data_IF_514832127691
#
_entry.id   IF_514832127691
#
_cell.length_a   1.000
_cell.length_b   1.000
_cell.length_c   1.000
_cell.angle_alpha   90.00
_cell.angle_beta   90.00
_cell.angle_gamma   90.00
#
_symmetry.space_group_name_H-M   'P 1'
#
loop_
_entity.id
_entity.type
_entity.pdbx_description
1 polymer ?
#
# COMPACT_ATOMS: atom_id res chain seq x y z
N UNK A 1 -18.66 1.14 6.17
CA UNK A 1 -18.73 1.89 4.91
C UNK A 1 -18.87 1.47 3.51
N UNK A 2 -20.06 0.29 3.78
CA UNK A 2 -20.61 -0.44 2.62
C UNK A 2 -19.33 -1.45 1.59
N UNK A 3 -18.33 -1.84 2.16
CA UNK A 3 -17.89 -2.97 1.76
C UNK A 3 -17.84 -4.55 2.00
N UNK A 4 -18.91 -4.88 2.61
CA UNK A 4 -19.00 -6.28 3.00
C UNK A 4 -19.33 -6.84 1.02
N UNK A 5 -18.70 -8.28 1.31
CA UNK A 5 -18.79 -8.74 0.29
C UNK A 5 -17.74 -8.13 -0.62
N UNK A 6 -17.04 -6.91 -0.48
CA UNK A 6 -16.62 -6.48 -1.63
C UNK A 6 -15.40 -7.39 -1.67
N UNK A 7 -13.98 -7.74 -2.39
CA UNK A 7 -13.13 -8.60 -2.64
C UNK A 7 -11.78 -7.32 -3.05
N UNK A 8 -10.79 -8.05 -1.92
CA UNK A 8 -8.96 -6.97 -2.43
C UNK A 8 -7.89 -7.64 -2.05
N UNK A 9 -7.35 -7.36 -3.05
CA UNK A 9 -5.64 -7.97 -2.91
C UNK A 9 -4.98 -6.55 -2.25
N UNK A 10 -4.16 -7.47 -0.94
CA UNK A 10 -3.25 -6.65 -0.12
C UNK A 10 -2.22 -7.01 -0.41
N UNK A 11 -1.01 -5.98 -0.92
CA UNK A 11 0.31 -6.86 -0.66
C UNK A 11 1.45 -6.31 0.40
N UNK A 12 1.99 -7.05 0.42
CA UNK A 12 2.78 -6.39 1.57
C UNK A 12 1.83 -6.28 3.06
N UNK A 13 1.44 -7.79 3.54
CA UNK A 13 -0.05 -8.28 4.25
C UNK A 13 0.49 -8.39 5.27
N UNK A 14 2.01 -8.51 5.81
CA UNK A 14 2.49 -9.58 6.94
C UNK A 14 2.88 -8.52 7.82
N UNK A 15 3.09 -7.39 7.77
CA UNK A 15 3.53 -6.76 8.88
C UNK A 15 2.90 -5.34 9.07
N UNK A 16 3.29 -4.50 9.96
CA UNK A 16 3.04 -2.73 9.81
C UNK A 16 1.71 -2.44 9.00
N UNK A 17 1.61 -1.27 7.93
CA UNK A 17 0.61 -0.80 7.40
C UNK A 17 -0.01 -1.60 6.36
N UNK A 18 0.88 -2.39 5.94
CA UNK A 18 -0.21 -3.91 5.21
C UNK A 18 -0.55 -4.54 6.08
N UNK A 19 -0.64 -5.06 7.36
CA UNK A 19 -1.23 -5.54 8.27
C UNK A 19 -2.05 -4.63 8.35
N UNK A 20 -2.27 -3.89 9.21
CA UNK A 20 -3.42 -3.29 10.03
C UNK A 20 -4.76 -2.31 8.54
N UNK A 21 -4.36 -2.45 7.41
CA UNK A 21 -4.79 -2.42 6.17
C UNK A 21 -5.31 -3.65 6.13
N UNK A 22 -4.99 -4.78 6.12
CA UNK A 22 -5.60 -5.79 6.13
C UNK A 22 -6.97 -6.43 6.76
N UNK A 23 -6.43 -6.17 8.02
CA UNK A 23 -6.85 -6.49 9.66
C UNK A 23 -8.80 -4.98 8.92
N UNK A 24 -8.37 -4.06 9.00
CA UNK A 24 -9.43 -3.31 9.22
C UNK A 24 -10.47 -3.18 7.84
N UNK A 25 -10.03 -3.55 6.82
CA UNK A 25 -10.58 -3.66 5.23
C UNK A 25 -11.73 -5.18 5.71
N UNK A 26 -11.08 -6.26 5.88
CA UNK A 26 -11.63 -7.55 6.91
C UNK A 26 -12.88 -7.01 7.64
N UNK A 27 -12.52 -6.09 8.64
CA UNK A 27 -13.61 -5.35 9.56
C UNK A 27 -14.95 -5.18 8.94
N UNK A 28 -14.56 -4.68 8.05
CA UNK A 28 -16.12 -3.88 6.82
C UNK A 28 -16.55 -5.39 6.08
N UNK A 29 -15.76 -6.13 6.31
CA UNK A 29 -16.43 -7.36 5.93
C UNK A 29 -16.06 -8.16 4.04
N UNK A 30 -14.74 -7.13 4.12
CA UNK A 30 -14.20 -7.33 3.07
C UNK A 30 -13.61 -8.69 3.02
N UNK A 31 -13.72 -9.49 1.82
CA UNK A 31 -12.84 -10.90 1.23
C UNK A 31 -11.71 -10.55 0.92
N UNK A 32 -10.84 -11.23 1.32
CA UNK A 32 -8.97 -10.94 0.90
C UNK A 32 -8.19 -11.95 0.41
N UNK A 33 -7.39 -11.21 -0.69
CA UNK A 33 -6.14 -11.98 -0.85
C UNK A 33 -5.40 -11.37 -0.33
N UNK A 34 -4.21 -12.13 1.16
CA UNK A 34 -3.34 -11.10 1.35
C UNK A 34 -1.53 -11.98 0.64
N UNK A 35 -0.63 -10.56 0.37
CA UNK A 35 0.47 -11.25 -0.45
C UNK A 35 1.60 -10.86 0.42
N UNK A 36 2.33 -11.75 0.43
CA UNK A 36 4.28 -11.41 1.08
C UNK A 36 4.63 -12.54 0.83
N UNK A 37 6.00 -12.52 2.01
CA UNK A 37 7.01 -13.27 1.62
C UNK A 37 6.95 -14.46 3.05
N UNK A 38 6.61 -14.05 4.15
CA UNK A 38 6.72 -14.87 5.23
C UNK A 38 4.99 -15.21 5.45
N UNK A 39 5.14 -16.56 5.41
CA UNK A 39 3.92 -17.04 5.48
C UNK A 39 3.87 -17.59 6.59
N UNK A 40 4.62 -18.00 7.88
CA UNK A 40 4.15 -17.38 9.31
C UNK A 40 3.20 -16.12 9.44
N UNK A 41 4.04 -14.62 9.05
CA UNK A 41 3.43 -13.58 9.26
C UNK A 41 2.28 -13.72 8.67
N UNK A 42 1.93 -13.73 7.72
CA UNK A 42 0.61 -14.04 6.83
C UNK A 42 -0.57 -14.78 7.39
N UNK A 43 -0.23 -15.70 8.19
CA UNK A 43 -1.24 -16.85 8.81
C UNK A 43 -1.64 -16.30 9.93
N UNK A 44 -0.57 -15.58 10.94
CA UNK A 44 -1.04 -14.56 12.04
C UNK A 44 -1.47 -13.68 11.91
N UNK A 45 -1.65 -13.05 10.43
CA UNK A 45 -2.91 -11.87 10.42
C UNK A 45 -4.05 -12.61 10.17
N UNK A 46 -4.10 -13.97 8.78
CA UNK A 46 -5.41 -14.36 8.70
C UNK A 46 -6.03 -14.62 10.39
N UNK A 47 -5.46 -15.02 11.17
CA UNK A 47 -5.88 -15.89 12.48
C UNK A 47 -6.48 -14.42 12.84
N UNK A 48 -5.77 -13.61 12.88
CA UNK A 48 -6.48 -12.18 14.03
C UNK A 48 -7.55 -11.53 12.64
N UNK A 49 -7.90 -11.55 11.70
CA UNK A 49 -8.93 -11.53 10.75
C UNK A 49 -9.96 -12.47 11.69
N UNK A 50 -9.87 -13.83 11.70
CA UNK A 50 -10.54 -14.58 12.08
C UNK A 50 -11.20 -14.50 13.17
N UNK A 51 -10.44 -14.44 14.17
CA UNK A 51 -10.50 -14.14 15.91
C UNK A 51 -11.52 -12.96 15.83
N UNK A 52 -11.25 -11.72 14.41
CA UNK A 52 -12.35 -10.71 14.83
C UNK A 52 -13.64 -11.06 13.88
N UNK A 53 -14.23 -11.64 13.56
CA UNK A 53 -15.15 -12.46 12.82
C UNK A 53 -15.23 -11.76 11.20
N UNK A 54 -13.73 -11.57 10.51
CA UNK A 54 -13.88 -11.35 9.33
C UNK A 54 -13.78 -12.74 8.87
N UNK A 55 -13.80 -12.76 7.38
CA UNK A 55 -14.08 -13.74 6.04
C UNK A 55 -12.10 -13.93 6.13
N UNK A 56 -12.39 -15.38 6.08
CA UNK A 56 -11.27 -16.18 5.95
C UNK A 56 -10.30 -15.58 4.86
N UNK A 57 -9.03 -15.02 5.13
CA UNK A 57 -8.13 -14.62 3.83
C UNK A 57 -7.56 -15.75 2.73
N UNK A 58 -7.33 -15.21 1.90
CA UNK A 58 -6.38 -16.20 1.33
C UNK A 58 -5.41 -15.72 1.44
N UNK A 59 -3.74 -16.70 1.28
CA UNK A 59 -2.53 -16.42 1.75
C UNK A 59 -1.50 -16.54 0.38
N UNK A 60 -1.20 -15.36 -0.25
CA UNK A 60 -0.10 -16.13 -1.58
C UNK A 60 1.07 -15.66 -1.32
N UNK A 61 1.89 -16.28 -0.98
CA UNK A 61 3.54 -16.38 -0.91
C UNK A 61 3.78 -16.65 -1.93
N UNK A 62 4.95 -14.77 -2.03
CA UNK A 62 5.07 -14.67 -3.47
C UNK A 62 6.04 -13.31 -3.00
N UNK A 63 7.05 -13.33 -3.81
CA UNK A 63 8.60 -12.34 -3.59
C UNK A 63 8.04 -11.34 -4.43
N UNK A 64 7.82 -10.10 -4.16
CA UNK A 64 7.26 -9.06 -5.46
C UNK A 64 8.53 -8.92 -6.36
N UNK A 65 10.19 -9.52 -6.05
CA UNK A 65 11.16 -8.90 -6.68
C UNK A 65 11.43 -10.18 -8.06
N UNK A 66 10.87 -11.38 -7.72
CA UNK A 66 10.60 -12.43 -9.10
C UNK A 66 9.93 -12.00 -10.18
N UNK A 67 10.38 -12.41 -11.27
CA UNK A 67 10.16 -11.43 -12.83
C UNK A 67 8.83 -12.09 -13.46
N UNK A 68 7.91 -12.92 -12.73
CA UNK A 68 6.73 -13.28 -12.96
C UNK A 68 6.08 -13.06 -11.59
N UNK A 69 6.36 -12.31 -10.42
CA UNK A 69 5.31 -12.09 -9.26
C UNK A 69 3.96 -11.64 -9.53
N UNK A 70 3.89 -10.39 -10.48
CA UNK A 70 3.02 -9.97 -10.88
C UNK A 70 1.52 -11.05 -11.46
N UNK A 71 2.18 -11.66 -12.58
CA UNK A 71 1.29 -12.43 -13.02
C UNK A 71 0.72 -13.68 -11.96
N UNK A 72 1.59 -14.44 -11.05
CA UNK A 72 1.51 -15.51 -10.24
C UNK A 72 0.54 -14.48 -9.02
N UNK A 73 0.62 -13.39 -8.85
CA UNK A 73 0.00 -12.79 -7.66
C UNK A 73 -1.35 -12.35 -8.45
N UNK A 74 -1.63 -11.94 -9.50
CA UNK A 74 -2.86 -11.35 -10.07
C UNK A 74 -3.51 -12.89 -10.64
N UNK A 75 -3.09 -14.25 -11.06
CA UNK A 75 -3.92 -14.99 -11.07
C UNK A 75 -4.21 -16.02 -9.90
N UNK A 76 -3.54 -16.15 -8.70
CA UNK A 76 -4.15 -16.45 -7.50
C UNK A 76 -4.87 -15.88 -6.85
N UNK A 77 -4.96 -14.51 -6.87
CA UNK A 77 -6.19 -13.71 -6.16
C UNK A 77 -7.15 -13.89 -6.94
N UNK A 78 -7.03 -13.79 -8.42
CA UNK A 78 -8.51 -14.07 -9.16
C UNK A 78 -9.15 -15.70 -9.24
N UNK A 79 -8.36 -16.57 -9.42
CA UNK A 79 -8.57 -18.25 -9.02
C UNK A 79 -9.35 -18.04 -7.47
N UNK A 80 -9.02 -17.62 -6.88
CA UNK A 80 -9.82 -17.76 -4.97
C UNK A 80 -10.88 -16.35 -4.65
N UNK A 81 -10.78 -15.56 -5.20
CA UNK A 81 -11.56 -13.99 -5.23
C UNK A 81 -12.82 -14.11 -6.22
N UNK A 82 -12.27 -14.99 -7.45
CA UNK A 82 -13.55 -14.79 -8.63
C UNK A 82 -12.75 -13.00 -9.35
N UNK A 83 -13.01 -11.88 -8.57
CA UNK A 83 -12.47 -10.67 -8.90
C UNK A 83 -11.58 -9.90 -8.19
N UNK A 84 -11.61 -8.97 -8.46
CA UNK A 84 -9.75 -8.19 -7.19
C UNK A 84 -11.00 -6.77 -7.67
N UNK A 85 -11.73 -6.47 -6.62
CA UNK A 85 -12.04 -5.36 -7.00
C UNK A 85 -11.35 -3.97 -6.05
N UNK A 86 -10.87 -4.32 -5.00
CA UNK A 86 -9.98 -3.18 -4.10
C UNK A 86 -8.32 -3.87 -4.92
N UNK A 87 -7.58 -3.38 -4.90
CA UNK A 87 -6.02 -3.16 -4.97
C UNK A 87 -5.22 -2.26 -4.13
N UNK A 88 -4.67 -2.71 -2.58
CA UNK A 88 -3.83 -2.01 -2.01
C UNK A 88 -2.21 -2.45 -2.34
N UNK A 89 -1.64 -1.74 -3.21
CA UNK A 89 -0.16 -2.08 -3.72
C UNK A 89 0.48 -1.07 -2.38
N UNK A 90 0.74 -1.79 -1.50
CA UNK A 90 1.47 -1.77 -0.23
C UNK A 90 3.00 -2.76 -0.16
N UNK A 91 2.82 -3.49 -1.21
CA UNK A 91 4.73 -4.07 -0.74
C UNK A 91 5.76 -2.70 -1.10
N UNK A 92 6.83 -2.81 -0.49
CA UNK A 92 7.52 -1.98 -0.43
C UNK A 92 9.01 -1.89 -0.15
N UNK A 93 9.53 -1.25 -0.21
CA UNK A 93 11.39 -1.34 0.84
C UNK A 93 12.18 0.09 0.41
N UNK A 94 13.05 0.06 1.31
CA UNK A 94 14.14 1.53 1.45
C UNK A 94 15.52 0.71 1.81
N UNK A 95 16.52 0.78 1.31
CA UNK A 95 17.49 0.36 1.27
C UNK A 95 18.65 1.86 1.37
N UNK A 96 19.60 1.63 2.51
CA UNK A 96 20.26 2.68 2.23
C UNK A 96 20.99 3.05 0.80
N UNK A 97 21.31 4.51 0.63
CA UNK A 97 21.97 5.02 -0.88
C UNK A 97 22.77 5.51 -0.68
N UNK A 98 23.79 5.52 -1.46
CA UNK A 98 25.07 6.60 -1.59
C UNK A 98 25.20 7.57 -2.67
N UNK A 99 26.02 8.35 -3.13
CA UNK A 99 25.94 9.53 -4.51
C UNK A 99 26.45 8.13 -5.44
N UNK A 100 26.84 7.12 -4.99
CA UNK A 100 27.52 6.35 -6.29
C UNK A 100 27.22 4.78 -5.65
N UNK A 101 25.80 5.14 -5.72
CA UNK A 101 25.06 3.43 -5.66
C UNK A 101 25.05 2.51 -7.19
N UNK A 102 25.19 1.23 -7.12
CA UNK A 102 25.63 0.23 -7.78
C UNK A 102 23.96 -0.03 -8.52
N UNK A 103 24.13 -0.30 -9.50
CA UNK A 103 22.61 -0.17 -10.45
C UNK A 103 21.88 -0.98 -9.97
N UNK A 104 22.70 -2.22 -9.44
CA UNK A 104 21.28 -3.83 -9.52
C UNK A 104 20.78 -3.12 -8.00
N UNK A 105 20.78 -2.16 -7.29
CA UNK A 105 20.36 -1.35 -5.84
C UNK A 105 19.27 -0.68 -6.47
N UNK A 106 19.52 -0.03 -7.44
CA UNK A 106 18.60 0.68 -8.42
C UNK A 106 17.71 0.23 -8.71
N UNK A 107 17.36 -0.98 -9.19
CA UNK A 107 16.88 -1.29 -10.49
C UNK A 107 15.94 -2.35 -9.22
N UNK A 108 16.58 -2.90 -7.97
CA UNK A 108 15.57 -3.52 -6.81
C UNK A 108 15.03 -2.36 -6.53
N UNK A 109 15.24 -1.46 -6.10
CA UNK A 109 14.13 0.19 -5.55
C UNK A 109 12.85 0.20 -6.63
N UNK A 110 13.51 0.60 -8.02
CA UNK A 110 12.56 0.53 -8.62
C UNK A 110 11.62 -0.26 -9.14
N UNK A 111 11.91 -1.48 -9.18
CA UNK A 111 11.26 -2.90 -9.30
C UNK A 111 10.54 -3.16 -8.42
N UNK A 112 10.41 -3.20 -6.72
CA UNK A 112 9.69 -3.09 -5.36
C UNK A 112 8.91 -2.66 -6.00
N UNK A 113 9.36 -1.07 -5.66
CA UNK A 113 8.54 -0.02 -5.32
C UNK A 113 7.29 1.14 -6.26
N UNK A 114 7.86 0.80 -7.66
CA UNK A 114 7.30 1.26 -9.18
C UNK A 114 7.03 -0.15 -10.03
N UNK A 115 7.74 -0.59 -10.46
CA UNK A 115 7.53 -1.84 -11.59
C UNK A 115 6.32 -2.52 -11.20
N UNK A 116 6.63 -3.45 -10.50
CA UNK A 116 5.36 -4.19 -9.91
C UNK A 116 4.04 -3.85 -9.51
N UNK A 117 4.03 -2.79 -8.50
CA UNK A 117 2.80 -1.98 -8.28
C UNK A 117 1.78 -1.24 -9.92
N UNK A 118 3.19 -1.13 -10.70
CA UNK A 118 2.16 -0.60 -12.40
C UNK A 118 1.58 -2.21 -12.73
N UNK A 119 2.56 -3.39 -12.74
CA UNK A 119 2.41 -4.71 -13.52
C UNK A 119 1.57 -5.38 -13.02
N UNK A 120 1.30 -5.26 -11.74
CA UNK A 120 -0.17 -5.84 -11.57
C UNK A 120 -1.24 -5.28 -11.46
N UNK A 121 -1.30 -3.73 -11.13
CA UNK A 121 -2.22 -3.00 -11.25
C UNK A 121 -2.94 -2.99 -13.09
N UNK A 122 -1.97 -3.22 -13.98
CA UNK A 122 -2.36 -3.57 -15.61
C UNK A 122 -3.38 -5.18 -15.09
N UNK A 123 -2.65 -6.29 -14.75
CA UNK A 123 -3.02 -7.11 -14.33
C UNK A 123 -4.89 -7.47 -13.78
N UNK A 124 -4.94 -6.37 -13.31
CA UNK A 124 -6.38 -6.19 -12.82
C UNK A 124 -7.15 -5.39 -13.17
N UNK A 125 -7.03 -3.94 -13.77
CA UNK A 125 -7.44 -2.82 -14.38
C UNK A 125 -8.93 -2.98 -14.89
N UNK A 126 -8.67 -3.90 -15.97
CA UNK A 126 -9.28 -4.28 -17.26
C UNK A 126 -10.83 -4.90 -16.45
N UNK A 127 -10.85 -5.85 -15.27
CA UNK A 127 -12.12 -6.47 -14.66
C UNK A 127 -12.85 -5.36 -14.17
N UNK A 128 -11.82 -4.40 -13.33
CA UNK A 128 -12.34 -3.27 -12.76
C UNK A 128 -12.98 -1.95 -13.69
N UNK A 129 -12.60 -1.71 -15.04
CA UNK A 129 -13.57 -1.12 -16.10
C UNK A 129 -14.68 -1.88 -16.22
N UNK A 130 -14.70 -3.55 -16.89
CA UNK A 130 -15.48 -3.98 -17.31
C UNK A 130 -16.56 -4.14 -15.75
N UNK A 131 -16.29 -4.26 -14.89
CA UNK A 131 -17.52 -3.82 -13.82
C UNK A 131 -18.34 -2.78 -13.12
N UNK A 132 -17.48 -1.76 -13.71
CA UNK A 132 -18.08 -0.36 -13.80
C UNK A 132 -17.80 0.14 -12.42
N UNK A 133 -16.16 -0.63 -11.71
CA UNK A 133 -16.13 0.04 -10.16
C UNK A 133 -14.66 -0.54 -10.01
N UNK A 134 -13.61 -0.08 -8.88
CA UNK A 134 -12.78 -0.63 -9.29
C UNK A 134 -11.70 0.71 -7.77
N UNK A 135 -11.24 0.10 -7.11
CA UNK A 135 -10.16 0.98 -6.30
C UNK A 135 -8.66 0.50 -6.12
N UNK A 136 -7.96 1.73 -7.03
CA UNK A 136 -6.46 1.42 -6.77
C UNK A 136 -6.35 2.29 -5.78
N UNK A 137 -5.70 1.83 -4.87
CA UNK A 137 -4.81 2.43 -3.48
C UNK A 137 -3.48 2.35 -3.72
N UNK A 138 -2.24 3.18 -3.60
CA UNK A 138 -1.00 3.12 -3.38
C UNK A 138 -0.67 3.72 -2.62
N UNK A 139 0.15 2.85 -1.36
CA UNK A 139 0.89 3.51 -0.40
C UNK A 139 2.48 3.68 -0.71
N UNK A 140 2.64 5.02 -0.74
CA UNK A 140 3.68 5.74 -1.27
C UNK A 140 4.76 6.11 -0.52
N UNK A 141 5.50 6.96 -0.12
CA UNK A 141 6.40 7.36 0.26
C UNK A 141 6.65 9.31 0.56
N UNK A 142 7.51 9.45 1.24
CA UNK A 142 7.62 11.17 1.33
C UNK A 142 7.84 11.66 0.11
N UNK A 143 7.55 12.80 -0.34
CA UNK A 143 7.52 13.36 -1.46
C UNK A 143 8.99 14.89 -1.32
N UNK A 144 9.61 14.98 -0.02
CA UNK A 144 10.48 15.57 0.27
C UNK A 144 11.70 15.07 0.69
N UNK A 145 12.54 14.20 -0.12
CA UNK A 145 13.57 13.24 0.37
C UNK A 145 14.66 14.62 1.11
N UNK A 146 15.26 13.87 2.32
CA UNK A 146 16.62 14.44 2.64
C UNK A 146 17.85 13.54 1.99
N UNK A 147 17.63 13.02 0.50
CA UNK A 147 19.23 12.76 0.21
C UNK A 147 18.44 11.88 -0.93
N UNK A 148 19.29 11.32 -1.79
CA UNK A 148 19.02 10.31 -3.12
C UNK A 148 18.92 8.98 -2.33
N UNK A 149 17.58 8.45 -2.88
CA UNK A 149 17.09 7.02 -2.73
C UNK A 149 16.53 6.51 -3.34
N UNK A 150 16.34 5.44 -4.22
CA UNK A 150 15.80 5.01 -4.82
C UNK A 150 14.25 4.73 -4.83
N UNK A 151 14.22 4.28 -3.49
CA UNK A 151 12.69 4.14 -2.93
C UNK A 151 11.81 5.06 -3.16
N UNK A 152 12.48 6.79 -2.96
CA UNK A 152 11.70 7.72 -2.60
C UNK A 152 11.41 8.16 -4.23
N UNK A 153 12.54 7.89 -5.39
CA UNK A 153 12.44 8.05 -6.79
C UNK A 153 11.19 7.43 -7.60
N UNK A 154 11.36 5.82 -7.00
CA UNK A 154 9.93 4.86 -7.57
C UNK A 154 8.86 5.20 -6.90
N UNK A 155 8.69 5.92 -5.74
CA UNK A 155 7.01 6.41 -4.95
C UNK A 155 6.73 7.69 -5.64
N UNK A 156 7.96 8.88 -6.13
CA UNK A 156 7.19 9.86 -6.54
C UNK A 156 6.83 9.71 -7.78
N UNK A 157 7.24 8.70 -8.70
CA UNK A 157 7.05 7.95 -10.25
C UNK A 157 5.56 7.49 -10.26
N UNK A 158 5.26 7.01 -8.64
CA UNK A 158 3.85 6.26 -8.49
C UNK A 158 2.58 7.79 -8.62
N UNK A 159 3.06 8.75 -7.94
CA UNK A 159 2.07 10.23 -8.22
C UNK A 159 1.76 10.01 -9.51
N UNK A 160 2.81 10.29 -10.24
CA UNK A 160 2.60 10.58 -11.64
C UNK A 160 2.03 9.51 -12.38
N UNK A 161 2.07 8.59 -12.11
CA UNK A 161 1.39 7.46 -13.27
C UNK A 161 0.33 7.17 -12.61
N UNK A 162 -0.32 7.14 -11.61
CA UNK A 162 -1.38 7.22 -10.92
C UNK A 162 -2.56 8.60 -11.12
N UNK A 163 -2.03 9.44 -11.43
CA UNK A 163 -2.36 10.43 -11.67
C UNK A 163 -2.99 10.62 -13.11
N UNK A 164 -2.15 9.97 -14.26
CA UNK A 164 -2.61 9.59 -15.37
C UNK A 164 -3.46 8.54 -15.74
N UNK A 165 -3.10 7.24 -14.75
CA UNK A 165 -4.25 6.15 -14.62
C UNK A 165 -5.63 6.43 -14.72
N UNK A 166 -5.47 7.36 -13.17
CA UNK A 166 -6.87 8.18 -13.27
C UNK A 166 -7.92 8.70 -13.95
N UNK A 167 -7.06 9.50 -15.00
CA UNK A 167 -8.07 10.15 -16.13
C UNK A 167 -8.56 8.83 -17.15
N UNK A 168 -7.57 7.73 -17.25
CA UNK A 168 -7.91 7.04 -18.14
C UNK A 168 -8.92 5.75 -17.99
N UNK A 169 -8.98 5.62 -16.54
CA UNK A 169 -10.13 4.81 -16.16
C UNK A 169 -11.48 5.28 -15.04
N UNK A 170 -11.35 6.18 -15.18
CA UNK A 170 -12.47 7.64 -13.94
C UNK A 170 -13.40 7.21 -14.77
N UNK A 171 -13.76 7.06 -16.21
CA UNK A 171 -15.33 7.33 -16.62
C UNK A 171 -15.52 5.66 -16.33
N UNK A 172 -15.22 4.64 -16.27
CA UNK A 172 -15.56 2.84 -16.16
C UNK A 172 -15.51 2.75 -14.23
N UNK A 173 -15.76 4.39 -13.50
CA UNK A 173 -15.81 3.94 -12.32
C UNK A 173 -15.11 3.73 -11.23
N UNK A 174 -13.52 3.75 -11.59
CA UNK A 174 -12.38 3.32 -11.20
C UNK A 174 -11.75 4.18 -10.39
N UNK A 175 -11.57 4.24 -9.38
CA UNK A 175 -10.79 5.76 -8.64
C UNK A 175 -9.49 4.92 -8.57
N UNK A 176 -8.05 6.08 -8.23
CA UNK A 176 -6.98 5.76 -8.16
C UNK A 176 -6.03 7.01 -7.15
N UNK A 177 -5.68 6.32 -6.19
CA UNK A 177 -5.20 7.20 -4.97
C UNK A 177 -4.13 6.92 -4.59
N UNK A 178 -2.88 8.11 -3.75
CA UNK A 178 -1.82 7.57 -3.36
C UNK A 178 -2.15 8.43 -1.86
N UNK A 179 -1.35 7.19 -1.09
CA UNK A 179 -1.24 7.50 0.41
C UNK A 179 0.07 7.47 1.14
N UNK A 180 0.57 8.81 0.77
CA UNK A 180 2.44 8.81 1.48
C UNK A 180 1.91 8.63 3.24
N UNK A 181 2.85 7.93 3.43
CA UNK A 181 2.97 7.64 4.92
C UNK A 181 4.01 8.27 5.40
N UNK A 182 3.52 9.67 6.74
CA UNK A 182 4.72 10.17 7.18
C UNK A 182 5.65 9.20 7.90
N UNK A 183 5.74 9.38 9.43
CA UNK A 183 6.35 8.89 10.70
C UNK A 183 5.48 7.60 11.26
N UNK A 184 5.14 6.93 10.73
CA UNK A 184 4.35 5.60 10.79
C UNK A 184 5.20 4.84 11.74
N UNK A 185 4.56 4.14 12.80
CA UNK A 185 5.01 2.48 13.75
C UNK A 185 5.38 1.47 12.99
N UNK A 186 6.48 0.90 13.26
CA UNK A 186 6.30 -0.21 11.90
C UNK A 186 7.14 -0.67 12.60
N UNK A 187 7.57 -2.35 12.05
CA UNK A 187 8.84 -3.04 12.78
C UNK A 187 10.00 -2.58 12.06
N UNK A 188 10.12 -1.77 10.96
CA UNK A 188 11.29 -1.31 10.19
C UNK A 188 11.71 -0.39 11.16
N UNK A 189 10.67 1.07 11.40
CA UNK A 189 11.05 1.96 12.59
C UNK A 189 11.49 1.33 13.57
N UNK A 190 10.79 0.39 14.32
CA UNK A 190 11.44 0.06 15.78
C UNK A 190 13.00 -0.33 15.84
N UNK A 191 13.15 -1.43 14.59
CA UNK A 191 14.48 -1.73 14.25
C UNK A 191 15.52 -0.39 13.71
N UNK A 192 15.15 0.47 13.05
CA UNK A 192 16.04 1.17 12.33
C UNK A 192 16.73 2.49 13.50
N UNK A 193 15.36 2.89 14.69
CA UNK A 193 15.70 3.60 15.02
C UNK A 193 15.48 3.88 16.71
N UNK A 194 16.36 4.13 17.65
CA UNK A 194 16.15 4.01 19.01
C UNK A 194 15.43 4.80 19.54
N UNK A 195 14.58 4.33 21.00
CA UNK A 195 13.67 5.28 21.36
C UNK A 195 13.94 6.72 21.83
N UNK A 196 14.83 6.48 21.77
CA UNK A 196 15.54 8.04 22.07
C UNK A 196 15.61 8.60 20.76
N UNK A 197 15.96 8.39 19.56
CA UNK A 197 15.90 9.01 18.43
C UNK A 197 14.48 9.21 18.01
N UNK A 198 13.50 8.15 18.08
CA UNK A 198 11.75 8.39 17.93
C UNK A 198 11.64 9.72 18.68
N UNK A 199 12.04 9.63 20.36
CA UNK A 199 11.26 11.25 20.89
C UNK A 199 11.85 12.01 20.18
N UNK A 200 12.61 12.56 19.96
CA UNK A 200 13.47 13.56 19.50
C UNK A 200 12.93 13.70 18.19
N UNK A 201 12.37 12.77 17.11
CA UNK A 201 11.75 12.94 15.77
C UNK A 201 10.33 13.60 16.29
N UNK A 202 9.45 13.42 17.15
CA UNK A 202 8.25 13.36 17.51
C UNK A 202 8.39 14.92 18.12
N UNK A 203 9.10 14.87 18.74
CA UNK A 203 8.84 16.52 19.63
C UNK A 203 9.85 17.77 18.06
N UNK A 204 10.63 17.10 17.26
CA UNK A 204 11.46 18.38 16.64
C UNK A 204 10.95 18.24 14.85
N UNK A 205 10.34 17.39 14.63
CA UNK A 205 10.07 17.09 13.40
C UNK A 205 8.44 16.57 12.65
N UNK A 206 7.65 16.31 14.01
CA UNK A 206 6.37 16.19 13.85
C UNK A 206 5.10 17.25 14.23
N UNK A 207 4.58 17.94 13.61
CA UNK A 207 3.83 18.90 14.41
C UNK A 207 2.63 18.16 15.45
N UNK A 208 2.18 16.83 14.81
CA UNK A 208 1.28 16.55 15.99
C UNK A 208 2.01 16.08 17.38
N UNK A 209 3.40 15.82 17.32
CA UNK A 209 4.58 15.79 18.66
C UNK A 209 4.49 14.13 18.63
N UNK A 210 3.99 13.01 18.03
CA UNK A 210 4.11 11.70 17.69
C UNK A 210 4.31 10.99 16.32
N UNK A 211 4.77 9.38 16.26
CA UNK A 211 4.16 9.02 15.19
C UNK A 211 3.11 8.59 14.85
N UNK A 212 2.29 7.70 14.18
CA UNK A 212 1.13 7.65 13.54
C UNK A 212 1.13 6.00 13.89
N UNK A 213 -0.22 5.25 14.23
CA UNK A 213 0.25 4.43 14.01
C UNK A 213 -0.71 4.04 12.48
N UNK A 214 -0.08 2.15 12.53
CA UNK A 214 -0.55 1.63 11.09
C UNK A 214 -2.14 2.04 11.14
N UNK A 215 -2.84 1.40 12.02
CA UNK A 215 -4.42 1.95 11.65
C UNK A 215 -5.03 3.19 11.67
N UNK A 216 -4.34 4.58 11.48
CA UNK A 216 -4.61 5.61 11.17
C UNK A 216 -4.15 6.02 9.95
N UNK A 217 -3.67 5.05 9.14
CA UNK A 217 -3.74 5.11 7.70
C UNK A 217 -4.05 4.32 7.16
N UNK A 218 -4.63 2.56 7.68
CA UNK A 218 -5.70 2.15 7.54
C UNK A 218 -7.11 2.65 7.03
N UNK A 219 -7.37 3.76 8.13
CA UNK A 219 -8.33 4.12 8.47
C UNK A 219 -8.97 5.23 6.85
N UNK A 220 -8.09 5.51 6.19
CA UNK A 220 -8.12 6.44 5.15
C UNK A 220 -7.93 5.52 4.08
N UNK A 221 -7.82 4.36 3.95
CA UNK A 221 -7.38 2.97 3.01
C UNK A 221 -8.74 2.58 2.91
N UNK A 222 -9.52 2.47 3.90
CA UNK A 222 -10.74 2.22 4.20
C UNK A 222 -12.01 2.84 3.68
N UNK A 223 -11.62 4.27 3.90
CA UNK A 223 -12.49 5.15 3.46
C UNK A 223 -12.32 5.24 2.00
N UNK A 224 -10.72 5.13 1.50
CA UNK A 224 -11.37 5.42 -0.19
C UNK A 224 -11.43 4.23 -1.04
N UNK A 225 -11.63 3.23 0.10
CA UNK A 225 -11.80 1.89 -0.80
C UNK A 225 -13.59 1.83 -1.25
N UNK A 226 -14.22 2.57 -0.23
CA UNK A 226 -15.81 2.88 -0.13
C UNK A 226 -16.37 3.86 -1.27
N UNK A 227 -17.57 3.14 -1.40
CA UNK A 227 -18.16 4.53 -2.19
C UNK A 227 -18.65 5.87 -1.70
N UNK A 228 -18.34 5.68 -0.67
CA UNK A 228 -18.25 7.55 0.06
C UNK A 228 -17.04 8.21 -0.69
N UNK A 229 -16.14 7.88 -1.14
CA UNK A 229 -14.63 8.06 -1.86
C UNK A 229 -14.81 8.40 -3.53
N UNK A 230 -15.74 7.75 -4.06
CA UNK A 230 -16.40 7.29 -5.49
C UNK A 230 -15.88 9.26 -6.40
N UNK A 231 -15.87 10.48 -6.16
CA UNK A 231 -15.34 11.31 -6.25
C UNK A 231 -13.69 11.72 -6.05
N UNK A 232 -13.29 10.90 -5.52
CA UNK A 232 -11.74 11.05 -4.88
C UNK A 232 -10.67 10.16 -5.97
N UNK A 233 -10.20 10.77 -6.72
CA UNK A 233 -9.41 9.88 -7.75
C UNK A 233 -8.40 11.04 -8.55
N UNK A 234 -7.33 10.70 -8.32
CA UNK A 234 -6.14 11.45 -9.02
C UNK A 234 -5.57 12.21 -7.64
N UNK A 235 -5.56 11.48 -6.74
CA UNK A 235 -5.16 12.42 -5.26
C UNK A 235 -4.09 11.76 -4.44
N UNK A 236 -3.12 13.04 -3.94
CA UNK A 236 -2.08 12.10 -2.95
C UNK A 236 -2.67 12.73 -1.81
N UNK A 237 -3.29 11.87 -0.75
CA UNK A 237 -3.24 12.37 0.45
C UNK A 237 -1.90 11.80 1.53
N UNK A 238 -1.44 12.65 1.92
CA UNK A 238 -0.84 12.26 2.85
C UNK A 238 -1.54 11.87 4.60
N UNK A 239 -0.93 10.82 5.27
CA UNK A 239 -1.32 10.82 6.51
C UNK A 239 0.31 10.65 7.21
N UNK A 240 0.34 11.89 8.09
CA UNK A 240 1.80 11.81 8.37
C UNK A 240 2.09 12.93 9.29
N UNK A 241 0.74 13.20 10.11
CA UNK A 241 0.65 14.00 11.09
C UNK A 241 1.36 15.25 11.44
N UNK A 242 1.48 15.94 10.01
CA UNK A 242 1.56 17.43 9.41
C UNK A 242 3.15 17.57 9.02
N UNK A 243 3.80 16.40 9.28
CA UNK A 243 5.21 16.27 8.51
C UNK A 243 6.06 16.75 7.18
N UNK A 244 4.69 16.94 6.39
CA UNK A 244 5.43 17.34 4.79
C UNK A 244 4.98 19.24 5.20
N UNK A 245 6.11 19.51 4.73
CA UNK A 245 6.64 21.16 4.85
C UNK A 245 5.94 21.84 3.84
N UNK A 246 5.92 21.25 2.58
CA UNK A 246 4.92 21.86 1.59
C UNK A 246 3.92 21.65 0.72
N UNK A 247 3.07 22.04 0.34
CA UNK A 247 1.72 21.37 0.00
C UNK A 247 1.94 20.97 -0.98
N UNK A 248 2.29 21.36 -1.89
CA UNK A 248 2.75 21.26 -3.35
C UNK A 248 3.65 20.13 -3.87
#
# INVERSE_FOLDING_TARGET
MQLRGKTALVTGASAGIGRAIAIALAAEGVRLALVGRRADALSEVASVIQAGGGPTPTIIIQDALAPDAAQQIADQALATLGTVEILVNNAGGSRPFKLHTDEAVWEEAITLNFTRHRQLTDRLIDQMMANGWGRVINITGKSEPDGINGAFCAKAAIHSWAKGLSREVGKQGVTVNCIPPGRILSDQILRNYTPEYRAWQSEHEIPMGRYGEPEELAALVVFLASPRAQYITGAVIPVDGGLRRYQF
#
